data_IF_742316987686
#
_entry.id   IF_742316987686
#
_cell.length_a   1.000
_cell.length_b   1.000
_cell.length_c   1.000
_cell.angle_alpha   90.00
_cell.angle_beta   90.00
_cell.angle_gamma   90.00
#
_symmetry.space_group_name_H-M   'P 1'
#
loop_
_entity.id
_entity.type
_entity.pdbx_description
1 polymer ?
#
# COMPACT_ATOMS: atom_id res chain seq x y z
N UNK A 1 2.16 23.10 -2.29
CA UNK A 1 2.04 23.52 -0.84
C UNK A 1 0.36 24.16 -0.82
N UNK A 2 -0.33 24.06 -1.55
CA UNK A 2 -1.81 24.68 -1.63
C UNK A 2 -2.64 23.20 -0.59
N UNK A 3 -2.25 21.74 -0.77
CA UNK A 3 -3.12 20.82 0.06
C UNK A 3 -2.55 21.28 1.44
N UNK A 4 -1.53 21.60 1.70
CA UNK A 4 -1.38 21.60 3.26
C UNK A 4 -2.34 23.19 4.26
N UNK A 5 -2.30 23.92 2.97
CA UNK A 5 -2.97 25.49 3.54
C UNK A 5 -4.62 24.98 3.57
N UNK A 6 -5.30 24.30 2.08
CA UNK A 6 -6.23 23.81 2.46
C UNK A 6 -6.82 22.64 3.47
N UNK A 7 -6.22 21.76 3.97
CA UNK A 7 -5.92 20.80 4.96
C UNK A 7 -6.17 22.22 6.48
N UNK A 8 -5.52 22.60 6.76
CA UNK A 8 -5.59 23.81 7.59
C UNK A 8 -6.88 24.76 7.80
N UNK A 9 -7.41 24.89 6.61
CA UNK A 9 -8.59 25.73 6.54
C UNK A 9 -9.57 24.87 6.43
N UNK A 10 -9.73 24.05 6.39
CA UNK A 10 -10.49 22.90 6.91
C UNK A 10 -10.93 22.56 7.92
N UNK A 11 -10.29 22.59 8.64
CA UNK A 11 -9.65 21.86 9.93
C UNK A 11 -9.43 21.05 10.29
N UNK A 12 -9.23 20.36 9.31
CA UNK A 12 -8.23 19.33 9.57
C UNK A 12 -6.92 18.94 9.73
N UNK A 13 -5.96 19.76 10.27
CA UNK A 13 -5.11 19.96 11.07
C UNK A 13 -5.12 21.29 11.56
N UNK A 14 -4.32 21.33 12.45
CA UNK A 14 -4.53 22.79 13.34
C UNK A 14 -3.16 23.77 13.08
N UNK A 15 -2.03 23.59 12.01
CA UNK A 15 -1.45 24.20 11.07
C UNK A 15 -0.33 23.26 10.21
N UNK A 16 0.01 24.26 9.16
CA UNK A 16 0.30 23.67 8.19
C UNK A 16 1.76 23.01 8.55
N UNK A 17 2.62 22.99 9.88
CA UNK A 17 3.17 22.79 10.63
C UNK A 17 2.94 21.29 11.30
N UNK A 18 1.69 21.26 12.29
CA UNK A 18 1.48 19.64 12.39
C UNK A 18 1.01 18.82 11.23
N UNK A 19 0.47 19.69 10.01
CA UNK A 19 -0.19 18.59 8.74
C UNK A 19 1.41 18.11 8.15
N UNK A 20 2.22 18.89 8.30
CA UNK A 20 4.14 18.43 7.40
C UNK A 20 4.67 17.35 8.67
N UNK A 21 4.28 17.29 10.29
CA UNK A 21 4.67 16.39 10.90
C UNK A 21 3.98 15.14 10.82
N UNK A 22 2.70 15.24 10.74
CA UNK A 22 2.04 13.69 10.30
C UNK A 22 2.15 13.01 9.10
N UNK A 23 2.32 14.28 8.03
CA UNK A 23 2.64 13.36 6.54
C UNK A 23 4.09 12.43 6.96
N UNK A 24 5.54 13.30 7.39
CA UNK A 24 6.32 12.76 7.74
C UNK A 24 6.52 11.28 8.96
N UNK A 25 5.39 11.59 9.80
CA UNK A 25 5.38 10.57 10.39
C UNK A 25 4.85 8.88 9.73
N UNK A 26 3.64 8.88 9.06
CA UNK A 26 3.18 8.11 8.16
C UNK A 26 4.47 7.68 7.07
N UNK A 27 5.01 8.73 6.78
CA UNK A 27 6.22 8.55 5.70
C UNK A 27 7.35 7.17 6.42
N UNK A 28 7.27 7.93 7.50
CA UNK A 28 8.62 7.14 8.46
C UNK A 28 7.54 5.31 8.88
N UNK A 29 6.64 5.26 9.05
CA UNK A 29 5.78 4.25 9.27
C UNK A 29 5.96 3.19 8.07
N UNK A 30 5.79 4.07 6.70
CA UNK A 30 5.36 2.89 5.57
C UNK A 30 6.79 2.67 5.34
N UNK A 31 7.92 3.26 5.45
CA UNK A 31 9.35 3.36 5.37
C UNK A 31 9.69 1.66 6.05
N UNK A 32 9.37 2.20 7.79
CA UNK A 32 9.73 1.05 8.45
C UNK A 32 8.99 -0.34 7.84
N UNK A 33 7.82 -0.04 7.20
CA UNK A 33 6.87 -1.82 6.91
C UNK A 33 8.03 -1.99 5.88
N UNK A 34 7.91 -1.02 5.02
CA UNK A 34 8.73 -1.47 3.75
C UNK A 34 9.84 -2.53 4.00
N UNK A 35 10.57 -1.93 4.91
CA UNK A 35 12.06 -2.60 5.26
C UNK A 35 11.77 -4.04 5.93
N UNK A 36 10.48 -4.30 6.95
CA UNK A 36 10.26 -5.47 6.95
C UNK A 36 9.86 -6.25 6.42
N UNK A 37 9.38 -5.95 5.07
CA UNK A 37 8.63 -6.53 4.34
C UNK A 37 10.01 -7.07 3.42
N UNK A 38 11.19 -6.52 3.06
CA UNK A 38 12.45 -6.94 2.75
C UNK A 38 13.52 -7.65 3.28
N UNK A 39 13.30 -7.27 4.37
CA UNK A 39 14.04 -8.20 5.51
C UNK A 39 13.27 -9.88 6.02
N UNK A 40 11.99 -9.45 5.83
CA UNK A 40 11.49 -11.30 5.90
C UNK A 40 11.50 -11.73 4.57
N UNK A 41 11.72 -10.90 3.14
CA UNK A 41 11.72 -12.29 1.71
C UNK A 41 13.28 -12.14 1.77
N UNK A 42 14.05 -11.47 2.13
CA UNK A 42 15.46 -12.07 2.04
C UNK A 42 15.69 -13.37 3.27
N UNK A 43 15.37 -13.09 4.27
CA UNK A 43 15.50 -14.81 4.52
C UNK A 43 14.44 -15.76 4.14
N UNK A 44 13.49 -15.57 3.95
CA UNK A 44 12.88 -16.60 3.24
C UNK A 44 13.97 -17.14 2.10
N UNK A 45 14.20 -16.15 0.85
CA UNK A 45 15.12 -16.50 -0.01
C UNK A 45 17.08 -16.83 0.47
N UNK A 46 17.23 -16.53 1.38
CA UNK A 46 18.61 -17.13 2.44
C UNK A 46 17.64 -18.54 2.94
N UNK A 47 17.17 -18.92 3.14
CA UNK A 47 16.20 -20.53 3.09
C UNK A 47 16.11 -21.43 2.42
N UNK A 48 15.41 -20.86 1.11
CA UNK A 48 14.70 -21.15 0.04
C UNK A 48 15.53 -21.17 -1.30
N UNK A 49 16.33 -20.20 -1.40
CA UNK A 49 16.56 -20.36 -3.03
C UNK A 49 15.94 -18.68 -3.36
N UNK A 50 16.94 -17.87 -4.24
CA UNK A 50 16.58 -16.96 -4.83
C UNK A 50 14.71 -16.46 -5.35
N UNK A 51 13.61 -15.30 -5.53
CA UNK A 51 12.38 -15.97 -5.89
C UNK A 51 12.93 -15.07 -7.48
N UNK A 52 13.35 -15.87 -8.71
CA UNK A 52 12.85 -14.91 -9.55
C UNK A 52 11.81 -14.57 -10.31
N UNK A 53 12.12 -13.23 -11.25
CA UNK A 53 11.17 -12.73 -11.86
C UNK A 53 10.20 -13.53 -12.82
N UNK A 54 10.82 -14.73 -13.15
CA UNK A 54 10.22 -15.96 -14.11
C UNK A 54 9.48 -16.63 -13.30
N UNK A 55 9.82 -16.70 -12.12
CA UNK A 55 8.66 -17.85 -11.40
C UNK A 55 7.98 -16.74 -10.84
N UNK A 56 7.64 -15.75 -10.58
CA UNK A 56 6.91 -14.71 -10.15
C UNK A 56 5.87 -14.55 -11.11
N UNK A 57 6.45 -14.38 -12.30
CA UNK A 57 5.52 -14.50 -13.45
C UNK A 57 4.77 -15.70 -13.88
N UNK A 58 5.01 -16.63 -13.80
CA UNK A 58 4.68 -17.83 -13.68
C UNK A 58 3.26 -17.87 -12.13
N UNK A 59 3.53 -17.85 -11.23
CA UNK A 59 2.61 -17.71 -10.40
C UNK A 59 1.64 -16.25 -10.68
N UNK A 60 1.93 -15.67 -11.12
CA UNK A 60 0.91 -14.53 -11.51
C UNK A 60 0.09 -14.99 -12.59
N UNK A 61 0.77 -15.79 -13.21
CA UNK A 61 0.11 -16.23 -14.55
C UNK A 61 -1.28 -17.38 -13.94
N UNK A 62 -0.71 -18.44 -12.90
CA UNK A 62 -1.31 -19.21 -12.43
C UNK A 62 -2.76 -18.73 -11.65
N UNK A 63 -2.40 -17.65 -10.67
CA UNK A 63 -2.71 -16.61 -9.71
C UNK A 63 -4.30 -16.36 -10.75
N UNK A 64 -3.91 -15.66 -11.69
CA UNK A 64 -4.96 -15.13 -12.70
C UNK A 64 -6.28 -16.39 -12.92
N UNK A 65 -5.26 -17.26 -13.48
CA UNK A 65 -6.14 -18.31 -14.28
C UNK A 65 -7.40 -19.21 -13.23
N UNK A 66 -6.51 -18.89 -11.56
CA UNK A 66 -7.79 -19.47 -10.69
C UNK A 66 -8.53 -18.40 -9.70
N UNK A 67 -8.28 -17.44 -10.09
CA UNK A 67 -8.97 -16.05 -10.06
C UNK A 67 -10.75 -16.31 -9.89
N UNK A 68 -11.44 -16.31 -8.67
CA UNK A 68 -12.90 -16.02 -8.53
C UNK A 68 -13.09 -14.54 -9.28
N UNK A 69 -13.41 -13.86 -10.63
CA UNK A 69 -13.96 -12.81 -10.91
C UNK A 69 -15.33 -12.79 -10.25
N UNK A 70 -15.17 -11.56 -9.53
CA UNK A 70 -16.53 -10.98 -8.56
C UNK A 70 -16.74 -10.09 -9.60
N UNK A 71 -17.74 -9.96 -10.43
CA UNK A 71 -18.24 -8.95 -11.08
C UNK A 71 -19.20 -7.99 -10.16
N UNK A 72 -18.87 -6.75 -9.76
CA UNK A 72 -19.88 -5.70 -8.92
C UNK A 72 -21.43 -5.49 -9.71
N UNK A 73 -22.16 -6.09 -8.92
CA UNK A 73 -23.80 -6.05 -9.24
C UNK A 73 -23.85 -4.83 -8.67
N UNK A 74 -24.19 -4.13 -9.26
CA UNK A 74 -24.72 -2.42 -8.56
C UNK A 74 -25.94 -2.74 -8.05
N UNK A 75 -25.23 -2.43 -6.25
CA UNK A 75 -26.64 -2.36 -5.39
C UNK A 75 -27.47 -1.47 -6.14
N UNK A 76 -28.86 -1.26 -6.72
CA UNK A 76 -29.15 -0.29 -6.65
C UNK A 76 -30.18 -0.04 -5.59
N UNK A 77 -29.96 0.60 -4.79
CA UNK A 77 -31.08 0.71 -3.34
C UNK A 77 -32.40 1.73 -3.73
N UNK A 78 -33.31 1.36 -3.13
CA UNK A 78 -34.92 1.61 -3.90
C UNK A 78 -35.24 3.25 -3.00
N UNK A 79 -35.62 4.38 -3.72
CA UNK A 79 -35.79 5.52 -3.43
C UNK A 79 -36.66 5.67 -1.66
#
# INVERSE_FOLDING_TARGET
MEVGHATVSSGAAASLSGWVNDALRRQVEHERRLRGIDEFIRAFEAEHGEITDAEMDEVARDMRGRAIVVRGGSIRRPA
#
